data_IF_288723395990
#
_entry.id   IF_288723395990
#
_cell.length_a   1.000
_cell.length_b   1.000
_cell.length_c   1.000
_cell.angle_alpha   90.00
_cell.angle_beta   90.00
_cell.angle_gamma   90.00
#
_symmetry.space_group_name_H-M   'P 1'
#
loop_
_entity.id
_entity.type
_entity.pdbx_description
1 polymer ?
#
# COMPACT_ATOMS: atom_id res chain seq x y z
N UNK A 1 2.29 -2.50 -0.65
CA UNK A 1 1.99 -3.54 -2.09
C UNK A 1 3.28 -3.36 -3.04
N UNK A 2 3.60 -4.68 -3.48
CA UNK A 2 4.46 -4.61 -4.58
C UNK A 2 4.34 -5.40 -6.04
N UNK A 3 4.86 -5.09 -6.82
CA UNK A 3 4.76 -6.04 -8.14
C UNK A 3 5.42 -7.27 -7.84
N UNK A 4 5.27 -8.51 -9.00
CA UNK A 4 5.54 -10.01 -8.62
C UNK A 4 7.06 -10.00 -8.53
N UNK A 5 8.03 -8.85 -8.96
CA UNK A 5 9.69 -8.64 -9.01
C UNK A 5 9.96 -8.13 -7.84
N UNK A 6 8.73 -7.75 -6.63
CA UNK A 6 9.56 -6.81 -5.29
C UNK A 6 10.57 -5.83 -5.74
N UNK A 7 10.36 -4.37 -7.23
CA UNK A 7 11.05 -3.90 -7.54
C UNK A 7 10.40 -2.75 -7.00
N UNK A 8 8.75 -2.29 -7.17
CA UNK A 8 8.32 -0.95 -6.79
C UNK A 8 7.95 -1.32 -5.61
N UNK A 9 7.51 -0.52 -4.74
CA UNK A 9 6.83 -0.45 -3.22
C UNK A 9 5.81 0.74 -3.48
N UNK A 10 4.27 0.08 -3.40
CA UNK A 10 3.46 1.21 -2.82
C UNK A 10 3.09 0.99 -1.17
N UNK A 11 3.42 2.29 -0.96
CA UNK A 11 3.38 3.05 0.79
C UNK A 11 2.24 3.55 0.72
N UNK A 12 1.48 3.15 2.42
CA UNK A 12 0.17 4.02 2.37
C UNK A 12 -0.53 3.51 3.46
N UNK A 13 -1.33 4.30 4.29
CA UNK A 13 -1.86 4.14 5.41
C UNK A 13 -3.60 3.76 4.56
N UNK A 14 -4.61 3.23 5.63
CA UNK A 14 -5.90 3.11 5.35
C UNK A 14 -6.39 2.58 6.77
N UNK A 15 -7.84 2.77 6.95
CA UNK A 15 -8.51 1.89 7.66
C UNK A 15 -8.81 1.10 7.79
N UNK A 16 -8.88 0.21 6.46
CA UNK A 16 -9.06 -0.99 5.69
C UNK A 16 -8.82 -1.37 4.85
N UNK A 17 -7.37 -2.54 5.38
CA UNK A 17 -6.68 -3.64 4.55
C UNK A 17 -7.02 -3.89 3.54
N UNK A 18 -8.20 -4.33 3.35
CA UNK A 18 -8.99 -5.88 2.28
C UNK A 18 -9.40 -5.05 1.31
N UNK A 19 -10.08 -3.59 2.16
CA UNK A 19 -11.28 -2.91 0.78
C UNK A 19 -9.67 -2.17 -0.26
N UNK A 20 -8.66 -1.78 0.78
CA UNK A 20 -7.50 -1.57 0.11
C UNK A 20 -6.95 -2.32 -0.99
N UNK A 21 -6.08 -3.56 -0.80
CA UNK A 21 -6.04 -4.39 -1.05
C UNK A 21 -7.16 -4.95 -2.16
N UNK A 22 -8.48 -5.22 -2.20
CA UNK A 22 -9.05 -5.46 -3.12
C UNK A 22 -9.18 -3.97 -4.07
N UNK A 23 -9.02 -3.11 -3.72
CA UNK A 23 -8.97 -1.62 -4.78
C UNK A 23 -7.74 -1.44 -5.99
N UNK A 24 -6.97 -2.18 -5.28
CA UNK A 24 -5.72 -2.48 -6.25
C UNK A 24 -5.77 -3.77 -7.37
N UNK A 25 -6.09 -4.40 -6.48
CA UNK A 25 -6.20 -5.51 -7.91
C UNK A 25 -7.35 -5.73 -8.64
N UNK A 26 -8.25 -4.85 -8.43
CA UNK A 26 -9.83 -4.97 -9.03
C UNK A 26 -10.01 -3.70 -10.08
N UNK A 27 -9.79 -2.34 -8.93
CA UNK A 27 -9.92 -0.95 -9.44
C UNK A 27 -9.05 -0.39 -10.10
N UNK A 28 -7.86 -1.00 -10.19
CA UNK A 28 -6.14 -0.67 -10.45
C UNK A 28 -5.76 0.69 -10.11
N UNK A 29 -6.30 0.90 -8.79
CA UNK A 29 -5.87 1.91 -7.94
C UNK A 29 -5.77 2.87 -8.91
N UNK A 30 -4.83 3.99 -8.32
CA UNK A 30 -4.41 5.11 -9.34
C UNK A 30 -3.27 4.49 -10.51
N UNK A 31 -3.35 5.46 -11.49
CA UNK A 31 -2.56 5.08 -12.99
C UNK A 31 -1.34 4.31 -12.88
N UNK A 32 -0.35 5.41 -11.92
CA UNK A 32 0.77 4.35 -11.03
C UNK A 32 0.99 2.97 -9.98
N UNK A 33 -0.34 2.72 -10.12
CA UNK A 33 -0.41 1.44 -9.48
C UNK A 33 -0.85 0.27 -10.53
N UNK A 34 -1.52 0.43 -11.55
CA UNK A 34 -1.84 -0.38 -12.67
C UNK A 34 -0.58 0.01 -13.79
N UNK A 35 0.17 0.52 -13.72
CA UNK A 35 1.51 1.11 -14.95
C UNK A 35 2.43 -0.44 -14.00
N UNK A 36 2.27 -0.15 -13.02
CA UNK A 36 3.93 -1.16 -12.20
C UNK A 36 2.78 -2.40 -11.75
N UNK A 37 2.06 -2.82 -11.90
CA UNK A 37 0.85 -4.02 -11.16
C UNK A 37 1.37 -4.35 -9.54
N UNK A 38 0.87 -2.90 -8.64
CA UNK A 38 1.31 -3.38 -7.93
C UNK A 38 0.07 -3.81 -6.97
N UNK A 39 0.14 -5.57 -6.65
CA UNK A 39 -0.71 -5.87 -6.31
C UNK A 39 -0.68 -6.72 -5.24
N UNK A 40 0.19 -7.23 -4.65
CA UNK A 40 0.71 -8.24 -4.26
C UNK A 40 1.01 -7.33 -2.28
N UNK A 41 0.29 -7.75 -1.73
CA UNK A 41 0.54 -7.62 -0.39
C UNK A 41 1.53 -8.48 0.22
N UNK A 42 2.75 -7.40 0.49
CA UNK A 42 3.72 -8.37 0.62
C UNK A 42 4.34 -7.66 2.47
N UNK A 43 3.55 -6.63 2.91
CA UNK A 43 3.90 -6.21 4.43
C UNK A 43 2.67 -5.34 4.52
N UNK A 44 2.28 -5.16 6.14
CA UNK A 44 1.37 -4.08 6.41
C UNK A 44 1.34 -4.37 8.39
N UNK A 45 1.38 -3.35 8.63
CA UNK A 45 1.52 -2.76 10.68
C UNK A 45 0.10 -2.56 10.62
N UNK A 46 -0.59 -3.07 11.99
CA UNK A 46 -1.40 -2.10 12.90
C UNK A 46 -1.29 -1.25 13.84
N UNK A 47 -1.76 -0.18 13.58
CA UNK A 47 -1.56 0.72 14.73
C UNK A 47 -3.26 1.21 15.43
N UNK A 48 -3.21 1.77 16.71
CA UNK A 48 -4.61 2.35 17.29
C UNK A 48 -4.57 3.52 17.18
N UNK A 49 -3.23 4.39 16.98
CA UNK A 49 -3.72 5.74 16.57
C UNK A 49 -3.32 6.14 15.12
N UNK A 50 -3.99 7.21 14.34
CA UNK A 50 -3.83 7.01 12.55
C UNK A 50 -2.56 8.13 12.97
N UNK A 51 -2.13 8.69 13.48
CA UNK A 51 -1.04 9.90 13.25
C UNK A 51 0.34 9.00 13.78
N UNK A 52 0.53 7.78 14.31
CA UNK A 52 1.43 6.88 14.16
C UNK A 52 1.73 6.01 12.95
N UNK A 53 0.69 5.80 12.41
CA UNK A 53 0.67 4.78 11.09
C UNK A 53 0.70 6.03 10.08
N UNK A 54 0.69 7.58 10.30
CA UNK A 54 1.14 8.36 9.74
C UNK A 54 2.82 8.20 9.22
N UNK A 55 3.46 9.10 10.78
CA UNK A 55 4.52 9.22 10.81
C UNK A 55 5.48 7.73 10.70
N UNK A 56 4.63 6.58 10.79
CA UNK A 56 5.54 5.22 10.24
C UNK A 56 5.74 5.49 8.87
N UNK A 57 4.40 5.74 7.61
CA UNK A 57 4.61 6.12 6.41
C UNK A 57 5.34 7.05 6.11
N UNK A 58 5.81 8.05 6.61
CA UNK A 58 6.82 9.14 6.51
C UNK A 58 7.89 8.39 6.12
N UNK A 59 7.96 8.04 7.36
CA UNK A 59 9.21 7.29 7.74
C UNK A 59 9.98 6.19 6.41
N UNK A 60 9.22 5.13 6.11
CA UNK A 60 9.25 4.62 4.89
C UNK A 60 9.52 5.00 3.61
N UNK A 61 8.75 6.11 3.58
CA UNK A 61 9.20 6.89 2.08
C UNK A 61 10.25 8.08 2.20
N UNK A 62 10.98 8.15 3.19
CA UNK A 62 12.53 8.88 3.31
C UNK A 62 13.42 7.89 2.67
#
# INVERSE_FOLDING_TARGET
>A
MSNEYRTTFYIGVTSDLRTRVWQHNNKGGSKFVRSYRLFDLVYYEHFHDITHAIAREKQLKN
#
